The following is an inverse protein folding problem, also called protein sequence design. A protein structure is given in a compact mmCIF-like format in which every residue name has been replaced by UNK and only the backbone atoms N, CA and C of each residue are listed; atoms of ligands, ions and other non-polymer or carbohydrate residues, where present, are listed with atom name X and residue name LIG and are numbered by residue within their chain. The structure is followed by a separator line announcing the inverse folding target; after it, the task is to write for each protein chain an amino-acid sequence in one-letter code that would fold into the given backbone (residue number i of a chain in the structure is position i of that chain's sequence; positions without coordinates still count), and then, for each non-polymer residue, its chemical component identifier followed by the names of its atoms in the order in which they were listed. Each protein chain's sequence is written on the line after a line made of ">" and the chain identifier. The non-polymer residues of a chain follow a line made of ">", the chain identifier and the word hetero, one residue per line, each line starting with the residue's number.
data_IF_815907119186
#
_entry.id   IF_815907119186
#
_cell.length_a   1.000
_cell.length_b   1.000
_cell.length_c   1.000
_cell.angle_alpha   90.00
_cell.angle_beta   90.00
_cell.angle_gamma   90.00
#
_symmetry.space_group_name_H-M   'P 1'
#
loop_
_entity.id
_entity.type
_entity.pdbx_description
1 polymer ?
#
# COMPACT_ATOMS: atom_id res chain seq x y z
N UNK A 1 0.65 -6.68 7.76
CA UNK A 1 1.34 -5.57 6.92
C UNK A 1 2.71 -5.78 6.55
N UNK A 2 3.33 -7.20 6.59
CA UNK A 2 3.93 -7.58 6.32
C UNK A 2 3.88 -8.07 4.13
N UNK A 3 2.01 -8.64 3.83
CA UNK A 3 2.17 -8.36 2.72
C UNK A 3 1.66 -7.12 2.00
N UNK A 4 1.86 -6.06 2.56
CA UNK A 4 1.09 -4.30 1.96
C UNK A 4 2.95 -3.94 1.75
N UNK A 5 4.10 -4.73 2.23
CA UNK A 5 5.36 -4.29 2.43
C UNK A 5 5.56 -5.37 1.60
N UNK A 6 5.28 -6.40 1.11
CA UNK A 6 5.84 -7.23 -0.34
C UNK A 6 5.48 -6.57 -1.39
N UNK A 7 3.84 -6.06 -1.25
CA UNK A 7 3.03 -5.54 -2.58
C UNK A 7 4.01 -4.61 -2.74
N UNK A 8 4.62 -3.04 -1.83
CA UNK A 8 5.03 -2.15 -2.70
C UNK A 8 6.51 -3.01 -2.60
N UNK A 9 7.20 -4.08 -2.44
CA UNK A 9 8.35 -4.31 -3.24
C UNK A 9 8.12 -4.74 -4.81
N UNK A 10 7.29 -5.48 -4.81
CA UNK A 10 6.83 -6.36 -6.14
C UNK A 10 6.21 -5.21 -6.69
N UNK A 11 5.43 -4.27 -6.66
CA UNK A 11 4.83 -3.18 -7.67
C UNK A 11 6.21 -2.39 -8.12
N UNK A 12 7.31 -2.48 -7.41
CA UNK A 12 8.78 -1.34 -7.81
C UNK A 12 9.04 -2.71 -8.72
N UNK A 13 9.15 -3.54 -8.43
CA UNK A 13 10.00 -4.71 -9.44
C UNK A 13 9.48 -4.70 -10.69
N UNK A 14 7.90 -4.94 -10.82
CA UNK A 14 7.06 -5.17 -11.78
C UNK A 14 7.26 -3.64 -12.18
N UNK A 15 7.45 -2.13 -12.11
CA UNK A 15 6.71 -1.29 -12.65
C UNK A 15 5.34 -1.16 -12.18
N UNK A 16 4.63 -1.85 -11.82
CA UNK A 16 3.07 -1.43 -11.78
C UNK A 16 2.74 -0.07 -11.27
N UNK A 17 1.29 0.30 -11.66
CA UNK A 17 1.01 1.14 -11.56
C UNK A 17 0.40 1.19 -10.37
N UNK A 18 0.31 2.42 -9.45
CA UNK A 18 -0.50 2.20 -7.87
C UNK A 18 -1.20 4.13 -8.37
N UNK A 19 -2.79 3.61 -8.65
CA UNK A 19 -3.34 5.05 -9.18
C UNK A 19 -2.89 5.53 -9.98
N UNK A 20 -2.22 4.80 -11.04
CA UNK A 20 -1.56 5.69 -12.46
C UNK A 20 -0.01 6.08 -12.14
N UNK A 21 0.47 5.59 -11.03
CA UNK A 21 2.08 6.43 -10.50
C UNK A 21 2.82 5.34 -10.47
N UNK A 22 3.71 5.15 -11.17
CA UNK A 22 5.08 4.17 -10.68
C UNK A 22 5.91 3.91 -9.56
N UNK A 23 5.66 3.21 -8.71
CA UNK A 23 6.57 3.35 -7.93
C UNK A 23 7.84 3.18 -7.90
N UNK A 24 8.78 3.58 -7.65
CA UNK A 24 10.37 3.53 -7.78
C UNK A 24 10.79 3.20 -6.16
N UNK A 25 12.59 2.37 -6.40
CA UNK A 25 13.34 1.99 -5.30
C UNK A 25 13.06 2.55 -4.13
N UNK A 26 12.35 3.92 -3.82
CA UNK A 26 12.42 4.37 -2.61
C UNK A 26 11.22 3.58 -1.73
N UNK A 27 10.84 3.09 -2.38
CA UNK A 27 9.21 2.13 -1.81
C UNK A 27 9.86 1.01 -1.37
N UNK A 28 10.88 0.65 -1.82
CA UNK A 28 11.43 -0.94 -1.18
C UNK A 28 12.04 -0.60 -0.09
N UNK A 29 12.69 0.82 0.64
CA UNK A 29 13.46 0.76 1.64
C UNK A 29 12.36 0.83 2.85
N UNK A 30 12.56 0.31 4.28
CA UNK A 30 11.89 -0.01 5.65
C UNK A 30 10.72 1.43 5.53
N UNK A 31 9.48 1.34 4.88
CA UNK A 31 8.12 1.74 4.96
C UNK A 31 7.59 1.65 6.50
N UNK A 32 7.74 2.82 7.61
CA UNK A 32 6.57 2.08 8.67
C UNK A 32 5.40 1.43 8.08
N UNK A 33 5.18 0.49 8.48
CA UNK A 33 3.77 -0.05 7.82
C UNK A 33 2.96 -0.01 9.09
N UNK A 34 1.92 0.66 8.66
CA UNK A 34 0.70 1.30 10.24
C UNK A 34 -0.58 0.92 9.77
N UNK A 35 -1.78 -0.02 10.23
CA UNK A 35 -2.84 0.02 10.49
C UNK A 35 -3.88 1.13 10.16
N UNK A 36 -3.77 1.61 9.20
CA UNK A 36 -5.02 3.01 8.97
C UNK A 36 -6.37 2.54 9.26
N UNK A 37 -6.88 1.82 8.59
CA UNK A 37 -8.12 1.16 9.26
C UNK A 37 -8.37 -0.07 8.83
N UNK A 38 -9.16 -0.64 10.42
CA UNK A 38 -9.51 -1.98 9.91
C UNK A 38 -10.82 -2.14 10.44
N UNK A 39 -11.47 -2.94 9.71
CA UNK A 39 -13.12 -3.67 9.75
C UNK A 39 -13.20 -5.48 9.59
N UNK A 40 -14.17 -5.86 9.63
CA UNK A 40 -14.20 -7.58 9.29
C UNK A 40 -14.18 -7.87 7.80
N UNK A 41 -14.44 -6.77 6.75
CA UNK A 41 -14.08 -6.94 5.37
C UNK A 41 -12.83 -6.39 4.89
N UNK A 42 -12.31 -5.75 5.49
CA UNK A 42 -11.08 -5.66 5.22
C UNK A 42 -10.09 -4.48 5.96
N UNK A 43 -8.73 -4.71 5.51
CA UNK A 43 -7.58 -4.18 5.89
C UNK A 43 -7.12 -2.66 5.57
N UNK A 44 -6.79 -1.66 5.63
CA UNK A 44 -5.99 -0.62 5.46
C UNK A 44 -4.70 -0.41 6.13
N UNK A 45 -3.86 -1.03 4.88
CA UNK A 45 -2.44 -0.16 5.79
C UNK A 45 -1.79 0.63 5.25
N UNK A 46 -1.10 1.53 5.87
CA UNK A 46 -0.41 3.11 5.12
C UNK A 46 1.24 2.42 5.55
N UNK A 47 1.91 2.52 4.22
CA UNK A 47 3.11 2.72 3.86
C UNK A 47 3.40 4.34 4.10
N UNK A 48 4.54 4.75 5.31
CA UNK A 48 4.93 5.93 5.00
C UNK A 48 6.49 6.49 4.59
N UNK A 49 7.18 6.62 3.57
CA UNK A 49 8.04 7.00 2.37
C UNK A 49 8.51 8.21 2.84
N UNK A 50 9.40 8.09 3.34
CA UNK A 50 10.17 9.29 4.43
C UNK A 50 10.81 10.10 3.26
N UNK A 51 11.18 9.56 1.98
CA UNK A 51 11.90 10.13 0.85
C UNK A 51 11.39 11.00 0.07
N UNK A 52 9.96 10.28 0.07
CA UNK A 52 9.19 10.81 -0.74
C UNK A 52 7.90 12.08 0.15
N UNK A 53 8.03 12.16 1.58
CA UNK A 53 7.15 12.30 2.15
C UNK A 53 5.28 12.15 1.85
N UNK A 54 5.42 10.95 1.35
CA UNK A 54 3.91 10.16 0.75
C UNK A 54 4.02 9.27 1.20
N UNK A 55 2.11 8.92 1.47
CA UNK A 55 2.38 7.53 2.26
C UNK A 55 1.05 6.87 1.13
N UNK A 56 1.71 5.98 0.92
CA UNK A 56 0.97 4.39 0.09
C UNK A 56 -0.09 4.05 0.90
N UNK A 57 -1.48 3.87 0.68
CA UNK A 57 -2.42 3.27 1.53
C UNK A 57 -2.61 1.70 -0.01
N UNK A 58 -2.69 0.40 1.57
CA UNK A 58 -2.69 -0.83 1.07
C UNK A 58 -4.02 -1.53 1.35
N UNK A 59 -5.24 -1.22 0.54
CA UNK A 59 -6.03 -2.45 0.73
C UNK A 59 -6.46 -3.92 0.69
N UNK A 60 -6.20 -4.48 2.15
CA UNK A 60 -6.30 -5.72 2.19
C UNK A 60 -7.96 -6.10 2.30
N UNK A 61 -7.96 -7.21 1.63
CA UNK A 61 -8.96 -8.50 2.30
C UNK A 61 -8.74 -9.22 3.49
N UNK A 62 -9.86 -9.39 4.16
CA UNK A 62 -9.40 -10.37 5.32
C UNK A 62 -8.91 -11.47 5.13
N UNK A 63 -8.38 -12.21 4.12
CA UNK A 63 -7.64 -13.31 3.83
C UNK A 63 -6.09 -12.47 4.00
N UNK A 64 -6.03 -11.40 3.70
CA UNK A 64 -4.15 -10.43 3.51
C UNK A 64 -4.27 -10.11 2.21
N UNK A 65 -5.03 -10.98 0.98
CA UNK A 65 -5.01 -10.50 -0.41
C UNK A 65 -5.10 -8.89 -0.90
N UNK A 66 -3.84 -8.58 -1.41
CA UNK A 66 -3.79 -6.99 -1.77
C UNK A 66 -5.13 -6.73 -2.81
N UNK A 67 -6.42 -6.19 -2.56
CA UNK A 67 -7.02 -5.29 -4.08
C UNK A 67 -6.99 -4.52 -4.64
N UNK A 68 -6.23 -3.14 -3.58
CA UNK A 68 -6.11 -1.76 -4.38
C UNK A 68 -4.92 -1.16 -3.53
N UNK A 69 -4.16 -0.32 -4.06
CA UNK A 69 -3.45 0.73 -3.50
C UNK A 69 -3.82 2.24 -4.42
N UNK A 70 -3.76 3.17 -3.26
CA UNK A 70 -3.57 4.36 -3.58
C UNK A 70 -3.24 5.57 -2.80
N UNK A 71 -2.84 6.84 -3.02
CA UNK A 71 -2.11 7.78 -2.06
C UNK A 71 -2.86 8.81 -1.05
N UNK A 72 -4.33 8.59 -1.17
CA UNK A 72 -5.13 9.36 -0.39
C UNK A 72 -5.98 8.45 0.73
N UNK A 73 -5.73 7.17 0.70
CA UNK A 73 -6.49 6.49 1.34
C UNK A 73 -7.93 6.35 1.93
N UNK A 74 -8.56 6.56 0.62
CA UNK A 74 -10.11 6.66 0.18
C UNK A 74 -10.32 5.18 -0.46
N UNK A 75 -11.10 4.47 -0.66
CA UNK A 75 -11.60 3.45 -1.23
C UNK A 75 -12.60 3.42 -1.81
N UNK A 76 -13.29 4.27 -2.81
CA UNK A 76 -14.61 4.43 -2.94
C UNK A 76 -15.16 2.93 -3.05
N UNK A 77 -16.01 2.76 -1.94
CA UNK A 77 -17.28 1.67 -2.05
C UNK A 77 -16.33 -0.05 -2.46
N UNK A 78 -15.48 -0.46 -1.28
CA UNK A 78 -15.53 -1.78 -1.04
C UNK A 78 -16.70 -2.95 -0.33
#
# INVERSE_FOLDING_TARGET
>A
MEAAAEYARSAVEKSELVAGVALDASWQAETEAKIHKKNIRYLIVSLYNASQEKTLYVLLGPDGQVHDANFDGAFERS
#
